data_IF_112874676610
#
_entry.id   IF_112874676610
#
_cell.length_a   1.000
_cell.length_b   1.000
_cell.length_c   1.000
_cell.angle_alpha   90.00
_cell.angle_beta   90.00
_cell.angle_gamma   90.00
#
_symmetry.space_group_name_H-M   'P 1'
#
loop_
_entity.id
_entity.type
_entity.pdbx_description
1 polymer ?
#
# COMPACT_ATOMS: atom_id res chain seq x y z
N UNK A 1 -21.54 -51.91 -38.90
CA UNK A 1 -20.62 -50.58 -38.84
C UNK A 1 -20.47 -50.61 -37.56
N UNK A 2 -19.43 -50.27 -37.04
CA UNK A 2 -18.75 -49.70 -35.74
C UNK A 2 -18.19 -49.01 -35.51
N UNK A 3 -18.81 -47.72 -35.25
CA UNK A 3 -18.48 -45.89 -35.19
C UNK A 3 -16.78 -46.40 -33.90
N UNK A 4 -15.65 -46.04 -34.00
CA UNK A 4 -14.41 -45.97 -33.27
C UNK A 4 -14.81 -44.93 -32.52
N UNK A 5 -15.27 -44.24 -30.96
CA UNK A 5 -14.74 -43.00 -30.73
C UNK A 5 -13.23 -43.15 -30.43
N UNK A 6 -12.72 -41.71 -31.05
CA UNK A 6 -11.56 -41.15 -30.58
C UNK A 6 -11.54 -40.02 -29.83
N UNK A 7 -10.96 -41.01 -27.99
CA UNK A 7 -10.53 -40.15 -26.70
C UNK A 7 -9.54 -38.90 -27.44
N UNK A 8 -9.93 -37.89 -27.46
CA UNK A 8 -8.68 -37.00 -27.14
C UNK A 8 -7.96 -36.46 -26.37
N UNK A 9 -6.65 -37.00 -25.39
CA UNK A 9 -6.14 -36.98 -24.16
C UNK A 9 -5.92 -35.14 -23.98
N UNK A 10 -6.48 -34.89 -23.46
CA UNK A 10 -5.74 -33.08 -23.56
C UNK A 10 -4.24 -33.26 -22.03
N UNK A 11 -3.35 -33.31 -22.68
CA UNK A 11 -2.31 -33.04 -21.92
C UNK A 11 -2.47 -31.66 -21.74
N UNK A 12 -2.36 -31.47 -20.23
CA UNK A 12 -2.38 -30.62 -19.27
C UNK A 12 -0.78 -29.99 -18.87
N UNK A 13 -0.51 -29.18 -19.84
CA UNK A 13 0.79 -28.51 -19.41
C UNK A 13 1.07 -27.84 -18.08
N UNK A 14 2.10 -28.60 -17.16
CA UNK A 14 2.67 -28.06 -15.67
C UNK A 14 2.79 -26.77 -16.39
N UNK A 15 1.25 -25.64 -15.42
CA UNK A 15 1.70 -24.06 -15.07
C UNK A 15 3.14 -24.52 -14.21
N UNK A 16 4.32 -23.77 -15.33
CA UNK A 16 5.33 -23.46 -14.20
C UNK A 16 4.84 -21.96 -13.09
N UNK A 17 4.75 -22.67 -12.22
CA UNK A 17 4.60 -21.05 -10.61
C UNK A 17 6.12 -20.41 -10.90
N UNK A 18 5.96 -19.32 -11.54
CA UNK A 18 7.14 -17.96 -11.14
C UNK A 18 7.70 -18.45 -10.08
N UNK A 19 8.90 -18.62 -9.49
CA UNK A 19 9.06 -18.42 -8.43
C UNK A 19 8.89 -16.81 -8.47
N UNK A 20 8.21 -17.03 -6.53
CA UNK A 20 8.67 -15.29 -6.82
C UNK A 20 9.80 -15.13 -6.32
N UNK A 21 9.98 -13.49 -6.61
CA UNK A 21 11.50 -13.06 -6.71
C UNK A 21 11.25 -11.43 -5.12
N UNK A 22 11.37 -11.97 -4.46
CA UNK A 22 11.42 -10.69 -3.08
C UNK A 22 12.14 -10.07 -3.49
N UNK A 23 12.75 -9.56 -4.57
CA UNK A 23 13.13 -8.36 -4.34
C UNK A 23 11.73 -7.56 -5.36
N UNK A 24 11.23 -7.81 -6.41
CA UNK A 24 10.17 -7.14 -6.95
C UNK A 24 8.71 -7.46 -6.04
N UNK A 25 8.62 -8.81 -4.89
CA UNK A 25 7.52 -8.47 -4.36
C UNK A 25 8.11 -7.49 -3.29
N UNK A 26 8.97 -6.79 -3.18
CA UNK A 26 9.21 -5.86 -2.16
C UNK A 26 8.94 -4.27 -2.80
N UNK A 27 9.29 -4.17 -3.65
CA UNK A 27 8.83 -3.18 -5.09
C UNK A 27 7.31 -3.20 -4.65
N UNK A 28 6.81 -3.95 -5.63
CA UNK A 28 5.57 -3.80 -5.39
C UNK A 28 4.82 -3.91 -4.29
N UNK A 29 5.01 -4.14 -2.93
CA UNK A 29 4.15 -3.97 -1.83
C UNK A 29 4.19 -2.54 -1.65
N UNK A 30 5.95 -1.99 -1.69
CA UNK A 30 5.75 -0.58 -1.76
C UNK A 30 4.94 0.45 -2.65
N UNK A 31 5.08 -0.07 -3.41
CA UNK A 31 4.80 0.60 -4.75
C UNK A 31 2.94 0.62 -4.37
N UNK A 32 2.16 -0.33 -3.33
CA UNK A 32 0.84 -0.70 -3.22
C UNK A 32 0.28 0.53 -1.81
N UNK A 33 1.57 0.18 -1.44
CA UNK A 33 1.24 0.77 -0.02
C UNK A 33 1.53 2.47 -0.29
N UNK A 34 2.12 3.45 -0.89
CA UNK A 34 2.69 4.54 -1.20
C UNK A 34 1.05 4.88 -2.27
N UNK A 35 0.80 3.82 -3.12
CA UNK A 35 -0.38 4.73 -3.90
C UNK A 35 -1.73 4.39 -3.22
N UNK A 36 -1.55 4.13 -1.88
CA UNK A 36 -2.85 3.93 -0.88
C UNK A 36 -2.30 5.43 0.10
N UNK A 37 -1.27 5.46 0.60
CA UNK A 37 -1.08 7.03 1.02
C UNK A 37 -1.41 8.07 -0.46
N UNK A 38 -1.04 8.36 -1.38
CA UNK A 38 -1.59 9.05 -2.49
C UNK A 38 -2.82 9.27 -2.31
N UNK A 39 -3.60 8.07 -2.49
CA UNK A 39 -5.24 8.21 -2.47
C UNK A 39 -5.74 8.83 -1.04
N UNK A 40 -4.71 8.47 0.01
CA UNK A 40 -5.03 9.13 1.57
C UNK A 40 -5.36 10.80 0.86
N UNK A 41 -4.40 11.22 0.48
CA UNK A 41 -4.52 12.58 0.32
C UNK A 41 -5.65 13.21 -0.69
N UNK A 42 -5.42 12.45 -1.29
CA UNK A 42 -6.68 12.40 -2.73
C UNK A 42 -8.19 12.35 -1.85
N UNK A 43 -8.59 11.84 -0.84
CA UNK A 43 -9.95 11.10 -0.48
C UNK A 43 -10.13 12.27 0.76
N UNK A 44 -9.08 12.98 1.43
CA UNK A 44 -9.12 14.38 2.46
C UNK A 44 -9.72 15.16 1.28
N UNK A 45 -8.80 15.51 0.79
CA UNK A 45 -9.29 16.40 -0.82
C UNK A 45 -10.60 16.83 -0.87
N UNK A 46 -10.71 15.42 -1.66
CA UNK A 46 -12.14 15.11 -2.38
C UNK A 46 -13.38 15.52 -1.60
N UNK A 47 -13.06 14.78 0.13
CA UNK A 47 -14.32 14.72 0.88
C UNK A 47 -14.18 15.45 1.89
N UNK A 48 -13.08 16.87 1.91
CA UNK A 48 -12.50 17.83 2.48
C UNK A 48 -12.84 17.12 3.83
N UNK A 49 -12.33 16.34 4.17
CA UNK A 49 -12.46 15.43 5.89
C UNK A 49 -11.36 16.79 6.79
N UNK A 50 -11.76 16.48 7.60
CA UNK A 50 -11.34 17.72 8.88
C UNK A 50 -10.33 17.19 9.29
N UNK A 51 -8.82 17.00 9.11
CA UNK A 51 -7.78 16.55 9.68
C UNK A 51 -7.31 17.18 11.02
N UNK A 52 -6.96 16.46 12.05
CA UNK A 52 -6.50 17.46 13.30
C UNK A 52 -5.14 17.15 14.12
N UNK A 53 -4.39 16.60 12.77
CA UNK A 53 -3.16 16.55 13.30
C UNK A 53 -2.41 16.78 11.64
N UNK A 54 -1.35 16.31 11.83
CA UNK A 54 -0.55 16.25 10.15
C UNK A 54 -1.59 14.86 9.40
N UNK A 55 -1.51 15.30 8.02
CA UNK A 55 -2.43 15.02 7.04
C UNK A 55 -1.70 13.30 6.26
N UNK A 56 -0.43 13.63 6.56
CA UNK A 56 0.54 12.65 6.14
C UNK A 56 0.53 11.39 6.98
N UNK A 57 0.33 11.74 8.77
CA UNK A 57 -0.04 11.20 9.51
C UNK A 57 -1.63 10.07 9.17
N UNK A 58 -2.57 10.19 8.86
CA UNK A 58 -3.82 10.04 8.34
C UNK A 58 -3.45 9.64 6.80
N UNK A 59 -3.21 10.31 6.23
CA UNK A 59 -2.56 9.14 4.77
C UNK A 59 -1.70 8.02 4.80
N UNK A 60 -0.89 8.07 5.69
CA UNK A 60 0.00 6.74 6.55
C UNK A 60 -1.22 5.60 6.91
N UNK A 61 -2.03 5.78 8.40
CA UNK A 61 -3.04 5.51 8.65
C UNK A 61 -3.82 4.90 7.54
N UNK A 62 -4.45 5.49 6.76
CA UNK A 62 -5.35 4.90 5.72
C UNK A 62 -5.09 3.77 4.72
N UNK A 63 -3.33 4.33 4.45
CA UNK A 63 -2.89 3.11 3.55
C UNK A 63 -2.82 1.82 4.29
N UNK A 64 -2.69 1.78 5.62
CA UNK A 64 -2.66 0.25 6.14
C UNK A 64 -4.04 -0.38 6.30
N UNK A 65 -4.96 0.42 6.56
CA UNK A 65 -6.33 0.33 6.65
C UNK A 65 -6.51 -0.65 5.38
N UNK A 66 -6.45 0.13 4.19
CA UNK A 66 -6.35 -0.38 2.84
C UNK A 66 -5.74 -1.73 2.28
N UNK A 67 -4.36 -1.90 3.09
CA UNK A 67 -4.02 -2.81 2.68
C UNK A 67 -5.13 -4.00 3.12
N UNK A 68 -5.17 -3.68 4.61
CA UNK A 68 -5.70 -4.94 5.27
C UNK A 68 -6.92 -5.21 4.99
N UNK A 69 -7.93 -4.63 4.28
CA UNK A 69 -9.32 -4.67 4.10
C UNK A 69 -9.15 -5.40 2.79
N UNK A 70 -8.03 -4.66 1.72
CA UNK A 70 -8.29 -4.94 0.31
C UNK A 70 -7.49 -6.93 0.00
N UNK A 71 -6.73 -7.24 1.18
CA UNK A 71 -5.60 -8.00 0.93
C UNK A 71 -6.03 -9.28 1.09
N UNK A 72 -5.98 -10.29 0.67
CA UNK A 72 -5.79 -11.34 1.47
C UNK A 72 -4.77 -11.49 2.52
N UNK A 73 -4.88 -12.58 4.13
CA UNK A 73 -4.59 -12.13 5.06
C UNK A 73 -3.05 -11.83 5.15
N UNK A 74 -2.72 -13.14 4.68
CA UNK A 74 -1.61 -13.52 4.06
C UNK A 74 -0.16 -12.16 3.51
N UNK A 75 -1.10 -12.06 2.55
CA UNK A 75 -0.79 -11.10 1.34
C UNK A 75 -0.50 -9.27 2.10
N UNK A 76 -1.46 -9.07 2.91
CA UNK A 76 -1.78 -7.61 3.58
C UNK A 76 -0.16 -7.69 4.61
N UNK A 77 0.00 -9.11 5.26
CA UNK A 77 1.32 -8.90 6.52
C UNK A 77 1.78 -8.89 5.79
N UNK A 78 2.70 -9.61 4.28
CA UNK A 78 3.62 -8.96 3.59
C UNK A 78 3.93 -7.45 3.14
N UNK A 79 2.97 -6.96 2.37
CA UNK A 79 3.05 -5.96 1.50
C UNK A 79 3.38 -4.67 3.28
N UNK A 80 2.85 -4.89 4.25
CA UNK A 80 2.79 -4.34 5.56
C UNK A 80 3.67 -4.88 6.56
N UNK A 81 5.10 -5.63 6.04
CA UNK A 81 5.94 -6.42 6.76
C UNK A 81 7.05 -5.43 5.68
N UNK A 82 6.84 -5.11 4.33
CA UNK A 82 8.03 -4.82 3.22
C UNK A 82 8.42 -3.68 3.73
N UNK A 83 6.52 -2.74 3.70
CA UNK A 83 6.53 -1.32 3.49
C UNK A 83 7.42 -0.82 5.15
N UNK A 84 6.74 -1.73 6.10
CA UNK A 84 7.56 -1.18 7.49
C UNK A 84 9.00 -1.12 7.20
N UNK A 85 9.49 -2.55 6.47
CA UNK A 85 11.07 -2.83 6.58
C UNK A 85 11.67 -1.90 5.73
N UNK A 86 11.10 -1.06 4.36
CA UNK A 86 11.46 0.00 3.44
C UNK A 86 11.39 1.46 4.85
N UNK A 87 10.82 1.58 5.74
CA UNK A 87 10.71 2.58 6.86
C UNK A 87 12.27 2.27 8.04
N UNK A 88 12.35 1.33 7.93
CA UNK A 88 13.31 0.87 8.72
C UNK A 88 15.02 0.98 8.29
N UNK A 89 15.16 0.56 6.81
CA UNK A 89 16.25 0.92 5.93
C UNK A 89 16.30 2.60 5.85
N UNK A 90 15.49 3.19 5.81
CA UNK A 90 15.44 4.24 5.55
C UNK A 90 15.44 5.27 6.86
N UNK A 91 15.68 4.72 8.13
CA UNK A 91 15.83 5.36 9.35
C UNK A 91 17.63 5.19 9.81
N UNK A 92 17.97 3.68 9.13
CA UNK A 92 19.31 2.99 9.44
C UNK A 92 20.61 4.05 8.08
N UNK A 93 19.47 4.59 7.01
CA UNK A 93 21.08 5.12 6.40
C UNK A 93 20.67 6.75 7.01
N UNK A 94 19.74 7.55 7.48
CA UNK A 94 19.78 8.30 8.10
C UNK A 94 20.46 8.55 9.35
N UNK A 95 21.42 7.54 9.62
CA UNK A 95 21.54 7.29 11.15
C UNK A 95 23.15 8.34 11.67
N UNK A 96 22.83 9.04 12.34
CA UNK A 96 23.86 10.40 12.65
C UNK A 96 23.54 11.93 12.03
N UNK A 97 22.52 11.70 11.28
CA UNK A 97 22.13 13.16 10.62
C UNK A 97 21.26 13.21 11.82
N UNK A 98 21.32 15.24 11.80
CA UNK A 98 20.15 15.85 12.69
C UNK A 98 18.85 15.53 12.09
N UNK A 99 17.59 14.87 13.49
CA UNK A 99 16.46 14.85 12.90
C UNK A 99 15.94 16.37 12.39
N UNK A 100 15.13 16.00 11.54
CA UNK A 100 14.26 17.40 10.74
C UNK A 100 13.34 17.38 11.17
N UNK A 101 13.00 18.10 12.29
CA UNK A 101 11.54 18.06 13.20
C UNK A 101 10.59 18.88 12.59
N UNK A 102 10.70 19.63 11.68
CA UNK A 102 10.46 20.95 10.63
C UNK A 102 9.38 19.52 9.76
N UNK A 103 9.69 18.56 9.16
CA UNK A 103 9.06 17.83 8.50
C UNK A 103 7.53 17.43 8.71
N UNK A 104 6.70 17.52 7.38
CA UNK A 104 5.21 16.89 7.63
C UNK A 104 5.07 15.51 8.06
N UNK A 105 6.40 14.90 7.58
CA UNK A 105 5.89 13.13 7.71
C UNK A 105 6.64 13.25 9.24
N UNK A 106 6.20 11.81 9.65
CA UNK A 106 7.09 11.33 10.97
C UNK A 106 8.06 10.93 10.97
N UNK A 107 9.20 10.48 11.65
CA UNK A 107 10.69 10.04 11.40
C UNK A 107 10.19 8.46 10.89
N UNK A 108 10.88 8.25 10.06
CA UNK A 108 11.14 6.76 9.59
C UNK A 108 10.50 5.46 10.63
N UNK A 109 11.03 5.50 11.55
CA UNK A 109 10.86 4.51 12.74
C UNK A 109 9.76 4.67 13.31
N UNK A 110 8.95 5.95 13.51
CA UNK A 110 8.14 6.31 14.34
C UNK A 110 6.87 5.48 12.68
N UNK A 111 6.72 5.93 11.62
CA UNK A 111 6.51 5.79 10.41
C UNK A 111 6.13 4.16 10.73
N UNK A 112 7.52 3.32 10.65
CA UNK A 112 7.65 1.98 11.09
C UNK A 112 6.15 1.28 11.98
N UNK A 113 6.78 2.29 13.42
CA UNK A 113 5.80 1.16 14.49
C UNK A 113 4.76 1.81 14.51
N UNK A 114 3.87 2.65 13.45
CA UNK A 114 2.63 3.31 13.39
C UNK A 114 2.11 1.94 12.41
N UNK A 115 2.76 1.82 11.32
CA UNK A 115 2.19 0.78 10.14
C UNK A 115 1.90 -0.92 11.14
N UNK A 116 2.96 -0.89 11.40
CA UNK A 116 3.15 -2.76 12.32
C UNK A 116 2.24 -2.68 12.90
N UNK A 117 2.04 -1.43 14.26
CA UNK A 117 1.15 -1.13 15.24
C UNK A 117 -0.48 -1.63 14.65
N UNK A 118 -1.01 -0.62 13.79
CA UNK A 118 -2.09 -0.87 13.34
C UNK A 118 -2.76 -2.20 13.16
N UNK A 119 -1.75 -2.57 11.97
CA UNK A 119 -1.92 -3.93 11.46
C UNK A 119 -2.42 -4.94 12.55
N UNK A 120 -0.99 -5.13 13.81
CA UNK A 120 -1.34 -6.09 14.95
C UNK A 120 -2.45 -5.48 15.62
N UNK A 121 -3.12 -4.78 15.44
CA UNK A 121 -4.48 -4.21 16.49
C UNK A 121 -5.43 -4.59 15.93
N UNK A 122 -5.59 -4.86 14.47
CA UNK A 122 -6.36 -5.41 13.49
C UNK A 122 -7.06 -6.85 14.31
N UNK A 123 -6.14 -7.54 14.54
CA UNK A 123 -6.71 -8.91 15.27
C UNK A 123 -5.16 -9.59 16.31
N UNK A 124 -4.90 -8.75 17.35
CA UNK A 124 -4.06 -9.50 18.09
C UNK A 124 -3.74 -10.28 18.50
N UNK A 125 -4.61 -11.64 17.89
CA UNK A 125 -4.52 -13.10 18.50
C UNK A 125 -3.62 -13.71 17.88
N UNK A 126 -4.13 -13.51 16.35
CA UNK A 126 -3.74 -14.04 15.06
C UNK A 126 -1.91 -13.56 14.51
N UNK A 127 -1.81 -12.16 14.68
CA UNK A 127 -1.00 -11.14 14.09
C UNK A 127 0.00 -11.10 15.46
N UNK A 128 0.32 -12.17 16.54
CA UNK A 128 1.39 -11.62 17.62
C UNK A 128 2.77 -12.19 17.11
N UNK A 129 2.71 -13.27 16.15
CA UNK A 129 3.99 -13.67 15.49
C UNK A 129 4.28 -12.30 14.79
N UNK A 130 3.46 -12.00 14.00
CA UNK A 130 3.93 -10.69 13.34
C UNK A 130 4.63 -9.71 14.08
N UNK A 131 4.10 -9.16 15.12
CA UNK A 131 4.27 -8.35 16.12
C UNK A 131 5.85 -8.72 16.74
N UNK A 132 6.07 -9.87 16.98
CA UNK A 132 7.06 -10.31 17.91
C UNK A 132 8.53 -10.14 16.66
N UNK A 133 8.18 -10.34 15.46
CA UNK A 133 9.44 -10.49 14.16
C UNK A 133 9.55 -9.14 13.83
N UNK A 134 8.60 -8.22 13.85
CA UNK A 134 8.70 -6.91 13.97
C UNK A 134 9.54 -5.95 15.00
N UNK A 135 9.45 -7.04 16.42
CA UNK A 135 10.16 -6.39 17.53
C UNK A 135 9.21 -5.22 17.83
N UNK A 136 7.93 -5.23 18.00
CA UNK A 136 7.09 -4.16 18.43
C UNK A 136 7.07 -4.30 19.91
N UNK A 137 7.27 -3.24 20.83
CA UNK A 137 7.88 -3.17 21.93
C UNK A 137 6.34 -3.91 22.27
N UNK A 138 6.41 -4.24 24.16
CA UNK A 138 5.34 -4.76 24.57
C UNK A 138 4.29 -3.64 25.16
N UNK A 139 4.70 -2.78 25.65
CA UNK A 139 4.27 -1.33 26.06
C UNK A 139 3.44 -0.53 24.98
N UNK A 140 4.31 -0.55 23.63
CA UNK A 140 3.43 -0.15 22.73
C UNK A 140 2.23 -1.11 21.89
N UNK A 141 2.24 -2.25 21.76
CA UNK A 141 1.38 -3.49 21.94
C UNK A 141 0.09 -3.37 22.26
N UNK A 142 0.38 -2.76 23.53
CA UNK A 142 -1.09 -2.77 24.55
C UNK A 142 -2.07 -1.52 24.14
N UNK A 143 -1.49 -1.12 23.37
CA UNK A 143 -2.29 -0.02 22.57
C UNK A 143 -2.92 -0.34 21.33
N UNK A 144 -2.24 -0.66 20.52
CA UNK A 144 -2.16 -1.12 19.09
C UNK A 144 -4.25 -1.05 18.91
N UNK A 145 -4.33 -2.48 20.14
CA UNK A 145 -5.99 -2.42 19.16
C UNK A 145 -7.10 -1.38 19.34
N UNK A 146 -6.50 -0.41 20.19
CA UNK A 146 -7.44 1.20 20.92
C UNK A 146 -6.89 2.02 19.05
N UNK A 147 -6.29 2.22 18.92
CA UNK A 147 -5.89 2.76 17.88
C UNK A 147 -5.96 2.55 16.93
N UNK A 148 -6.31 0.98 16.59
CA UNK A 148 -6.86 0.28 14.96
C UNK A 148 -8.15 0.80 15.57
N UNK A 149 -8.76 0.35 16.22
CA UNK A 149 -10.32 0.80 16.35
C UNK A 149 -10.19 2.53 16.23
N UNK A 150 -10.25 3.21 17.02
CA UNK A 150 -10.03 4.48 16.51
C UNK A 150 -9.31 5.12 14.82
N UNK A 151 -8.61 4.34 14.31
CA UNK A 151 -8.57 5.02 13.11
C UNK A 151 -9.52 3.86 12.11
N UNK A 152 -10.11 2.83 12.53
CA UNK A 152 -11.24 2.47 11.08
C UNK A 152 -12.90 3.04 11.64
N UNK A 153 -12.68 3.52 13.09
CA UNK A 153 -14.19 4.66 13.15
C UNK A 153 -13.88 5.37 12.31
N UNK A 154 -12.61 6.24 12.44
CA UNK A 154 -12.65 7.68 11.50
C UNK A 154 -12.74 7.25 9.98
N UNK A 155 -12.01 6.39 9.94
CA UNK A 155 -11.70 6.21 7.72
C UNK A 155 -13.08 5.96 7.38
N UNK A 156 -13.60 4.40 8.45
CA UNK A 156 -14.96 4.03 7.72
C UNK A 156 -16.23 4.46 7.95
N UNK A 157 -15.83 5.85 8.49
CA UNK A 157 -17.29 6.68 8.54
C UNK A 157 -17.50 7.66 7.17
N UNK A 158 -16.51 7.90 6.41
CA UNK A 158 -16.38 8.15 5.08
C UNK A 158 -15.91 7.39 4.02
N UNK A 159 -15.56 6.15 4.01
CA UNK A 159 -15.39 4.65 2.88
C UNK A 159 -16.45 4.73 3.18
N UNK A 160 -17.32 3.68 4.06
CA UNK A 160 -18.70 3.30 4.18
C UNK A 160 -19.72 3.44 2.96
N UNK A 161 -19.98 5.17 2.89
CA UNK A 161 -20.90 5.71 1.55
C UNK A 161 -20.55 5.56 0.16
N UNK A 162 -18.99 5.41 0.41
CA UNK A 162 -18.74 4.79 -1.30
C UNK A 162 -18.35 3.45 -1.60
N UNK A 163 -18.33 2.63 -0.63
CA UNK A 163 -18.24 1.38 -0.77
C UNK A 163 -20.05 0.79 -0.59
N UNK A 164 -20.96 1.47 -0.01
CA UNK A 164 -22.24 1.00 -0.34
C UNK A 164 -22.72 1.51 -2.00
N UNK A 165 -21.96 2.65 -2.77
CA UNK A 165 -22.17 2.82 -3.77
C UNK A 165 -21.54 2.11 -5.17
N UNK A 166 -20.19 1.21 -4.66
CA UNK A 166 -19.59 0.61 -5.55
C UNK A 166 -20.51 -0.68 -6.28
N UNK A 167 -20.19 -0.70 -7.76
CA UNK A 167 -18.61 -0.52 -8.16
C UNK A 167 -18.53 0.89 -8.27
N UNK A 168 -17.60 1.36 -8.39
CA UNK A 168 -16.83 3.09 -9.65
C UNK A 168 -16.19 3.07 -10.19
N UNK A 169 -15.64 4.21 -11.42
CA UNK A 169 -15.17 3.93 -12.15
C UNK A 169 -13.98 4.87 -12.24
N UNK A 170 -14.26 5.69 -11.20
CA UNK A 170 -13.66 6.87 -10.80
C UNK A 170 -12.07 7.50 -11.07
N UNK A 171 -11.40 6.19 -10.56
CA UNK A 171 -9.68 6.12 -10.97
C UNK A 171 -9.20 5.68 -11.84
N UNK A 172 -8.64 5.77 -12.75
CA UNK A 172 -8.11 5.30 -13.76
C UNK A 172 -6.59 5.76 -14.42
N UNK A 173 -5.69 4.93 -14.78
CA UNK A 173 -4.51 5.38 -15.45
C UNK A 173 -4.26 6.08 -16.18
N UNK A 174 -3.60 7.15 -17.05
CA UNK A 174 -3.95 7.81 -18.08
C UNK A 174 -2.62 7.87 -18.81
N UNK A 175 -1.17 7.57 -18.04
CA UNK A 175 0.53 7.52 -18.54
C UNK A 175 0.97 6.53 -17.60
N UNK A 176 1.77 5.88 -18.50
CA UNK A 176 3.05 5.11 -17.59
C UNK A 176 4.08 4.49 -18.62
N UNK A 177 4.72 5.42 -17.86
CA UNK A 177 6.60 4.88 -18.59
C UNK A 177 7.08 4.05 -17.95
N UNK A 178 6.50 3.44 -17.26
CA UNK A 178 7.17 2.09 -16.03
C UNK A 178 5.88 0.80 -16.49
N UNK A 179 6.56 -0.42 -17.27
CA UNK A 179 5.60 -1.41 -17.38
C UNK A 179 5.24 -2.24 -15.76
N UNK A 180 6.50 -2.24 -15.12
CA UNK A 180 6.18 -2.95 -14.06
C UNK A 180 5.42 -1.78 -12.91
N UNK A 181 5.82 -0.78 -12.59
CA UNK A 181 4.66 -0.01 -12.44
C UNK A 181 3.10 -0.01 -12.22
N UNK A 182 3.18 0.14 -13.51
CA UNK A 182 1.56 0.05 -14.67
C UNK A 182 0.84 -1.17 -14.44
N UNK A 183 1.72 -1.71 -14.86
CA UNK A 183 1.21 -3.42 -13.91
C UNK A 183 0.48 -3.67 -12.57
N UNK A 184 1.38 -3.27 -11.09
CA UNK A 184 0.94 -3.25 -9.59
C UNK A 184 -0.35 -2.12 -9.84
N UNK A 185 0.11 -0.82 -10.69
CA UNK A 185 -1.17 0.20 -10.11
C UNK A 185 -2.19 0.13 -10.90
N UNK A 186 -2.90 -0.60 -11.70
CA UNK A 186 -3.72 -0.94 -12.72
C UNK A 186 -4.39 -1.98 -11.75
N UNK A 187 -3.63 -3.12 -11.17
CA UNK A 187 -4.38 -3.77 -10.34
C UNK A 187 -5.31 -3.06 -9.08
N UNK A 188 -4.68 -2.20 -8.63
CA UNK A 188 -5.44 -2.23 -7.25
C UNK A 188 -6.37 -0.97 -7.84
N UNK A 189 -6.11 0.23 -8.99
CA UNK A 189 -7.12 0.74 -9.34
C UNK A 189 -8.35 -0.19 -10.03
N UNK A 190 -8.16 -1.42 -10.52
CA UNK A 190 -9.35 -2.07 -10.54
C UNK A 190 -10.06 -2.25 -9.90
N UNK A 191 -9.19 -3.16 -8.73
CA UNK A 191 -9.74 -3.08 -7.26
C UNK A 191 -10.71 -2.68 -6.27
N UNK A 192 -9.82 -1.44 -6.51
CA UNK A 192 -10.47 0.16 -5.65
C UNK A 192 -11.40 0.79 -6.63
N UNK A 193 -11.83 -0.18 -7.34
CA UNK A 193 -12.70 0.78 -8.37
C UNK A 193 -13.80 -0.49 -8.24
N UNK A 194 -13.43 -1.49 -7.88
CA UNK A 194 -14.69 -2.74 -7.43
C UNK A 194 -15.08 -2.49 -6.31
N UNK A 195 -14.32 -1.74 -5.50
CA UNK A 195 -14.70 -1.61 -4.32
C UNK A 195 -15.58 0.01 -3.39
N UNK A 196 -15.32 0.82 -4.14
CA UNK A 196 -15.16 2.08 -4.03
C UNK A 196 -16.29 2.93 -5.08
N UNK A 197 -16.83 3.94 -5.20
CA UNK A 197 -17.82 5.03 -5.98
C UNK A 197 -17.07 6.03 -5.87
N UNK A 198 -15.96 7.06 -5.88
CA UNK A 198 -15.67 7.79 -5.46
C UNK A 198 -16.61 9.01 -6.03
N UNK A 199 -16.70 10.27 -5.63
CA UNK A 199 -17.50 11.59 -5.73
C UNK A 199 -16.87 11.86 -6.83
N UNK A 200 -15.68 12.24 -7.19
CA UNK A 200 -14.67 12.92 -8.69
C UNK A 200 -13.71 11.77 -9.19
N UNK A 201 -13.31 12.04 -10.27
CA UNK A 201 -12.20 11.07 -10.90
C UNK A 201 -10.98 12.00 -10.35
N UNK A 202 -10.10 10.73 -10.41
CA UNK A 202 -8.59 10.49 -10.38
C UNK A 202 -7.93 10.03 -11.45
N UNK A 203 -7.25 11.26 -11.62
CA UNK A 203 -6.13 10.17 -12.98
C UNK A 203 -4.60 9.74 -11.95
N UNK A 204 -4.17 8.67 -12.39
CA UNK A 204 -3.17 8.30 -12.16
C UNK A 204 -1.85 8.16 -13.15
N UNK A 205 -0.74 9.09 -12.73
CA UNK A 205 0.63 8.85 -13.95
C UNK A 205 1.48 8.19 -13.62
N UNK A 206 2.36 7.77 -13.96
CA UNK A 206 3.38 6.92 -14.04
C UNK A 206 4.83 7.43 -14.59
N UNK A 207 5.34 8.72 -14.38
CA UNK A 207 6.22 9.16 -15.08
C UNK A 207 7.81 9.54 -14.38
N UNK A 208 8.43 9.72 -15.03
CA UNK A 208 9.72 10.51 -14.27
C UNK A 208 10.04 11.92 -13.88
N UNK A 209 9.87 12.09 -12.32
CA UNK A 209 10.06 13.38 -11.90
C UNK A 209 11.12 14.10 -11.40
N UNK A 210 12.18 13.75 -11.93
CA UNK A 210 13.21 13.58 -11.21
C UNK A 210 13.95 13.63 -10.00
N UNK A 211 13.32 13.17 -9.38
CA UNK A 211 13.23 12.81 -7.35
C UNK A 211 12.75 11.59 -6.94
N UNK A 212 12.98 11.04 -6.10
CA UNK A 212 12.30 9.49 -5.01
C UNK A 212 11.11 10.18 -4.39
N UNK A 213 10.10 9.98 -5.10
CA UNK A 213 8.89 10.44 -4.61
C UNK A 213 7.51 9.93 -5.17
N UNK A 214 6.24 9.91 -4.56
CA UNK A 214 4.94 10.27 -5.26
C UNK A 214 4.33 11.33 -4.55
N UNK A 215 3.21 11.76 -5.48
CA UNK A 215 2.46 12.71 -4.83
C UNK A 215 0.44 12.88 -5.38
N UNK A 216 -0.04 13.26 -4.46
CA UNK A 216 -0.99 14.18 -4.85
C UNK A 216 -1.08 15.42 -5.37
N UNK A 217 -1.65 15.55 -6.96
CA UNK A 217 -1.51 17.41 -6.69
C UNK A 217 -3.58 17.55 -6.68
N UNK A 218 -3.69 18.52 -5.79
CA UNK A 218 -5.26 18.66 -5.80
C UNK A 218 -5.90 19.21 -6.68
N UNK A 219 -4.94 20.21 -7.55
CA UNK A 219 -5.71 21.05 -8.67
C UNK A 219 -5.45 20.46 -9.77
N UNK A 220 -5.52 19.34 -10.00
CA UNK A 220 -5.65 18.50 -11.22
C UNK A 220 -6.05 17.30 -10.95
N UNK A 221 -7.03 16.55 -9.27
CA UNK A 221 -7.49 15.12 -9.21
C UNK A 221 -6.51 14.10 -9.22
N UNK A 222 -4.81 14.53 -9.75
CA UNK A 222 -3.76 13.23 -10.07
C UNK A 222 -2.81 12.79 -8.94
N UNK A 223 -2.89 11.50 -8.90
CA UNK A 223 -1.73 10.81 -8.35
C UNK A 223 -0.56 10.60 -9.38
N UNK A 224 0.91 10.89 -8.86
CA UNK A 224 1.71 10.81 -9.89
C UNK A 224 2.60 9.71 -8.97
N UNK A 225 2.78 8.81 -9.85
CA UNK A 225 4.22 7.61 -9.54
C UNK A 225 5.37 7.94 -9.75
N UNK A 226 6.59 8.67 -9.36
CA UNK A 226 7.31 8.67 -9.98
C UNK A 226 8.20 7.26 -10.02
N UNK A 227 8.83 7.27 -11.19
CA UNK A 227 10.03 6.64 -11.78
C UNK A 227 11.50 6.19 -10.72
N UNK A 228 11.45 7.04 -10.11
CA UNK A 228 12.69 7.20 -9.34
C UNK A 228 12.55 6.47 -8.15
N UNK A 229 11.24 6.04 -7.56
CA UNK A 229 10.79 5.89 -6.52
C UNK A 229 11.09 3.92 -6.15
N UNK A 230 10.37 3.70 -7.50
CA UNK A 230 10.88 1.93 -7.87
C UNK A 230 12.09 1.99 -7.93
N UNK A 231 12.65 2.51 -8.75
CA UNK A 231 14.24 2.41 -9.02
C UNK A 231 14.79 2.87 -7.39
N UNK A 232 14.74 3.37 -6.93
CA UNK A 232 14.83 3.39 -5.31
C UNK A 232 14.81 2.37 -4.66
N UNK A 233 13.67 1.59 -4.45
CA UNK A 233 13.17 0.54 -4.13
C UNK A 233 14.20 -0.64 -4.17
N UNK A 234 14.42 -1.01 -5.84
CA UNK A 234 14.83 -1.80 -6.20
C UNK A 234 16.47 -1.89 -6.04
N UNK A 235 17.18 -0.65 -5.63
CA UNK A 235 18.42 -0.42 -5.34
C UNK A 235 18.36 -0.95 -4.02
N UNK A 236 17.52 -0.83 -3.00
CA UNK A 236 17.33 -0.75 -1.66
C UNK A 236 17.25 -2.69 -1.02
N UNK A 237 16.30 -3.22 -1.99
CA UNK A 237 15.91 -4.70 -1.85
C UNK A 237 17.72 -5.30 -2.38
N UNK A 238 18.34 -4.71 -3.37
CA UNK A 238 19.34 -5.25 -3.82
C UNK A 238 20.58 -4.92 -2.62
N UNK A 239 20.43 -4.18 -2.05
CA UNK A 239 21.46 -3.84 -0.57
C UNK A 239 21.11 -4.79 0.34
N UNK A 240 20.13 -4.95 0.56
CA UNK A 240 19.38 -5.63 1.69
C UNK A 240 19.54 -7.28 1.53
N UNK A 241 20.03 -7.54 0.68
CA UNK A 241 20.26 -9.13 -0.27
C UNK A 241 18.81 -10.04 -0.04
N UNK A 242 17.35 -9.31 -0.47
CA UNK A 242 16.84 -9.56 -0.43
C UNK A 242 16.26 -11.34 -1.79
#
# INVERSE_FOLDING_TARGET
MRAALAALALVAAPALAQEADPKADFVADNLVAVFYHELGHALIDQLNLPVLGKEEDAADILSVLLVDEVWEPEAAQEIVANTAYAYALSAEEGEGDDPMYWDVHGHDMQRYFTHVCLFYGADPENRADFAASANLPEERAATCAEERELADESWWTYLQPLADQAPGTAISLDAAEDEFIAGVISEEIDTLNERFDLPQEITVDIESCGEVNAYYIPDESRILMCTEFAEFLWERAQAADL
#
